data_IF_636244190820
#
_entry.id   IF_636244190820
#
_cell.length_a   1.000
_cell.length_b   1.000
_cell.length_c   1.000
_cell.angle_alpha   90.00
_cell.angle_beta   90.00
_cell.angle_gamma   90.00
#
_symmetry.space_group_name_H-M   'P 1'
#
loop_
_entity.id
_entity.type
_entity.pdbx_description
1 polymer ?
#
# COMPACT_ATOMS: atom_id res chain seq x y z
N UNK A 1 -31.89 -8.71 23.04
CA UNK A 1 -30.89 -9.82 21.96
C UNK A 1 -30.20 -9.13 21.23
N UNK A 2 -29.07 -8.88 21.28
CA UNK A 2 -28.36 -8.18 20.28
C UNK A 2 -28.06 -8.82 18.74
N UNK A 3 -28.35 -8.25 18.22
CA UNK A 3 -28.45 -8.43 16.58
C UNK A 3 -27.28 -8.10 16.11
N UNK A 4 -26.72 -8.05 14.68
CA UNK A 4 -25.61 -7.38 13.56
C UNK A 4 -25.78 -6.07 14.30
N UNK A 5 -24.45 -5.10 14.53
CA UNK A 5 -24.08 -3.99 14.35
C UNK A 5 -24.81 -3.54 12.52
N UNK A 6 -24.58 -2.55 12.38
CA UNK A 6 -25.05 -1.99 11.37
C UNK A 6 -23.55 -2.42 9.91
N UNK A 7 -22.54 -2.48 10.75
CA UNK A 7 -21.13 -2.72 9.80
C UNK A 7 -21.28 -4.04 9.70
N UNK A 8 -21.38 -4.69 10.88
CA UNK A 8 -21.36 -6.46 10.28
C UNK A 8 -22.36 -6.90 9.56
N UNK A 9 -23.50 -6.47 9.72
CA UNK A 9 -24.79 -6.06 8.89
C UNK A 9 -24.70 -6.27 7.32
N UNK A 10 -24.21 -4.89 6.83
CA UNK A 10 -23.83 -4.54 5.43
C UNK A 10 -22.58 -5.49 5.10
N UNK A 11 -21.30 -5.56 6.05
CA UNK A 11 -20.26 -6.88 6.05
C UNK A 11 -20.91 -8.26 5.35
N UNK A 12 -21.37 -8.85 6.51
CA UNK A 12 -22.89 -10.08 6.12
C UNK A 12 -23.64 -9.83 4.84
N UNK A 13 -23.74 -8.92 4.41
CA UNK A 13 -24.25 -8.66 3.12
C UNK A 13 -24.10 -8.91 1.94
N UNK A 14 -22.84 -8.46 1.55
CA UNK A 14 -21.75 -8.35 0.77
C UNK A 14 -21.21 -9.83 1.01
N UNK A 15 -20.70 -10.58 1.86
CA UNK A 15 -20.09 -11.72 2.10
C UNK A 15 -21.27 -12.85 1.45
N UNK A 16 -22.61 -13.01 1.98
CA UNK A 16 -23.58 -13.71 1.30
C UNK A 16 -23.75 -13.30 -0.21
N UNK A 17 -23.51 -11.97 -0.85
CA UNK A 17 -23.32 -11.25 -2.28
C UNK A 17 -22.73 -13.05 -3.08
N UNK A 18 -21.63 -13.46 -2.47
CA UNK A 18 -20.80 -14.46 -2.94
C UNK A 18 -20.39 -15.55 -3.35
N UNK A 19 -22.11 -16.60 -2.22
CA UNK A 19 -22.81 -17.66 -1.87
C UNK A 19 -23.48 -17.75 -3.64
N UNK A 20 -23.46 -19.32 -3.96
CA UNK A 20 -25.00 -19.27 -5.41
C UNK A 20 -26.08 -19.57 -4.51
N UNK A 21 -27.32 -19.76 -5.21
CA UNK A 21 -28.14 -19.73 -5.19
C UNK A 21 -28.76 -20.89 -3.80
N UNK A 22 -28.38 -21.87 -4.51
CA UNK A 22 -28.55 -23.17 -3.51
C UNK A 22 -28.00 -22.74 -2.15
N UNK A 23 -26.47 -22.48 -1.83
CA UNK A 23 -25.77 -22.22 -0.85
C UNK A 23 -27.20 -21.08 0.28
N UNK A 24 -27.28 -19.78 -0.62
CA UNK A 24 -27.77 -18.82 0.45
C UNK A 24 -29.44 -19.64 0.83
N UNK A 25 -30.08 -20.29 0.26
CA UNK A 25 -31.38 -21.16 0.63
C UNK A 25 -31.01 -21.77 1.61
N UNK A 26 -30.01 -22.66 1.41
CA UNK A 26 -29.64 -24.08 2.48
C UNK A 26 -29.37 -23.16 3.67
N UNK A 27 -28.50 -21.63 3.73
CA UNK A 27 -28.03 -20.98 4.62
C UNK A 27 -29.26 -20.45 5.71
N UNK A 28 -30.31 -19.83 4.37
CA UNK A 28 -31.76 -19.55 5.38
C UNK A 28 -32.26 -19.97 6.01
N UNK A 29 -32.36 -21.90 5.72
CA UNK A 29 -33.09 -23.01 6.57
C UNK A 29 -32.48 -23.04 7.89
N UNK A 30 -30.75 -22.96 8.24
CA UNK A 30 -30.33 -23.27 8.93
C UNK A 30 -30.19 -22.22 9.60
N UNK A 31 -30.65 -20.85 9.60
CA UNK A 31 -30.28 -19.58 10.41
C UNK A 31 -31.80 -19.49 10.58
N UNK A 32 -33.00 -19.28 10.48
CA UNK A 32 -34.38 -19.03 10.75
C UNK A 32 -35.03 -20.99 11.13
N UNK A 33 -33.89 -21.62 11.07
CA UNK A 33 -34.42 -22.78 11.83
C UNK A 33 -35.93 -23.67 11.20
N UNK A 34 -35.79 -23.11 10.11
CA UNK A 34 -36.97 -23.68 8.78
C UNK A 34 -38.05 -22.93 9.14
N UNK A 35 -38.39 -21.42 9.87
CA UNK A 35 -39.63 -21.02 10.67
C UNK A 35 -39.96 -19.63 9.04
N UNK A 36 -38.99 -19.39 8.52
CA UNK A 36 -38.85 -18.58 7.57
C UNK A 36 -39.13 -19.33 5.61
N UNK A 37 -39.89 -19.12 5.17
CA UNK A 37 -39.27 -19.74 3.41
C UNK A 37 -39.18 -18.10 3.07
N UNK A 38 -38.01 -17.99 2.31
CA UNK A 38 -38.01 -17.16 1.76
C UNK A 38 -38.47 -17.37 -0.29
N UNK A 39 -39.25 -16.59 -0.23
CA UNK A 39 -39.77 -16.57 -2.30
C UNK A 39 -38.53 -16.18 -3.05
N UNK A 40 -37.80 -15.30 -2.79
CA UNK A 40 -36.02 -15.24 -3.90
C UNK A 40 -34.80 -14.68 -2.79
N UNK A 41 -34.02 -14.60 -3.95
CA UNK A 41 -33.01 -14.64 -3.30
C UNK A 41 -32.53 -13.82 -2.07
N UNK A 42 -33.06 -12.62 -2.40
CA UNK A 42 -32.66 -11.05 -1.68
C UNK A 42 -33.52 -11.37 -0.38
N UNK A 43 -34.90 -11.83 -0.24
CA UNK A 43 -35.39 -12.28 0.83
C UNK A 43 -34.38 -13.28 1.77
N UNK A 44 -34.19 -14.29 1.15
CA UNK A 44 -33.24 -15.01 1.48
C UNK A 44 -32.18 -14.54 2.76
N UNK A 45 -31.72 -13.54 1.84
CA UNK A 45 -30.39 -12.97 2.49
C UNK A 45 -30.85 -11.71 3.50
N UNK A 46 -32.51 -11.16 2.87
CA UNK A 46 -32.90 -10.52 4.10
C UNK A 46 -32.96 -11.32 5.67
N UNK A 47 -33.55 -12.06 5.29
CA UNK A 47 -33.65 -13.15 6.71
C UNK A 47 -32.81 -13.56 7.63
N UNK A 48 -31.44 -13.84 6.92
CA UNK A 48 -30.75 -14.55 6.92
C UNK A 48 -29.99 -13.34 8.13
N UNK A 49 -29.61 -11.60 7.53
CA UNK A 49 -29.65 -10.91 8.44
C UNK A 49 -29.95 -10.48 9.57
N UNK A 50 -31.44 -10.73 9.99
CA UNK A 50 -32.34 -10.77 10.74
C UNK A 50 -32.75 -11.28 11.69
N UNK A 51 -31.80 -12.84 11.53
CA UNK A 51 -32.24 -13.58 12.23
C UNK A 51 -31.29 -14.50 12.87
N UNK A 52 -29.77 -13.80 12.68
CA UNK A 52 -28.58 -13.85 12.60
C UNK A 52 -28.19 -13.26 14.00
N UNK A 53 -27.81 -13.82 14.97
CA UNK A 53 -27.47 -13.49 16.65
C UNK A 53 -26.33 -12.94 16.48
N UNK A 54 -24.73 -13.32 15.96
CA UNK A 54 -24.02 -12.90 15.62
C UNK A 54 -23.29 -13.06 14.38
N UNK A 55 -22.73 -12.03 13.75
CA UNK A 55 -22.15 -12.29 12.44
C UNK A 55 -20.59 -13.00 12.61
N UNK A 56 -19.88 -13.98 13.98
CA UNK A 56 -19.25 -14.92 14.23
C UNK A 56 -19.85 -16.25 13.87
N UNK A 57 -21.55 -16.18 14.47
CA UNK A 57 -22.05 -17.67 14.40
C UNK A 57 -22.30 -17.95 12.95
N UNK A 58 -22.72 -16.87 12.57
CA UNK A 58 -23.27 -17.11 10.97
C UNK A 58 -21.93 -17.16 10.09
N UNK A 59 -20.41 -16.88 9.90
CA UNK A 59 -19.90 -17.66 9.19
C UNK A 59 -19.26 -18.66 9.69
N UNK A 60 -19.49 -18.68 10.99
CA UNK A 60 -19.05 -20.50 11.60
C UNK A 60 -19.66 -21.74 10.75
N UNK A 61 -21.16 -21.11 10.63
CA UNK A 61 -21.82 -22.31 10.00
C UNK A 61 -21.28 -22.75 8.70
N UNK A 62 -21.83 -24.66 8.32
CA UNK A 62 -20.90 -24.77 7.18
C UNK A 62 -20.88 -24.40 5.85
N UNK A 63 -21.81 -23.96 4.99
CA UNK A 63 -22.32 -23.56 3.80
C UNK A 63 -21.51 -22.10 3.66
N UNK A 64 -21.39 -21.09 4.90
CA UNK A 64 -19.83 -19.91 4.78
C UNK A 64 -18.45 -20.36 4.37
N UNK A 65 -18.17 -20.94 3.50
CA UNK A 65 -16.97 -21.94 3.17
C UNK A 65 -15.84 -20.48 3.84
N UNK A 66 -14.75 -21.20 3.73
CA UNK A 66 -13.29 -20.46 4.06
C UNK A 66 -12.93 -19.70 2.92
N UNK A 67 -12.88 -20.17 1.54
CA UNK A 67 -13.18 -19.61 0.61
C UNK A 67 -13.69 -18.72 0.47
N UNK A 68 -15.16 -18.55 1.07
CA UNK A 68 -16.23 -17.36 0.77
C UNK A 68 -15.28 -16.25 1.54
N UNK A 69 -15.27 -16.54 2.61
CA UNK A 69 -14.55 -15.69 3.85
C UNK A 69 -13.52 -14.90 3.08
N UNK A 70 -12.49 -15.80 2.51
CA UNK A 70 -11.24 -15.10 2.21
C UNK A 70 -11.52 -14.41 0.95
N UNK A 71 -12.50 -14.83 -0.32
CA UNK A 71 -12.71 -14.00 -1.40
C UNK A 71 -13.34 -12.74 -0.99
N UNK A 72 -14.29 -12.63 0.36
CA UNK A 72 -14.79 -11.66 0.25
C UNK A 72 -13.85 -10.51 0.80
N UNK A 73 -12.86 -11.13 1.93
CA UNK A 73 -11.79 -10.02 2.39
C UNK A 73 -10.98 -9.56 1.35
N UNK A 74 -10.25 -10.46 0.45
CA UNK A 74 -9.87 -10.12 -0.99
C UNK A 74 -10.10 -9.22 -1.66
N UNK A 75 -11.75 -9.00 -1.61
CA UNK A 75 -12.53 -8.24 -2.45
C UNK A 75 -12.54 -7.08 -1.66
N UNK A 76 -12.56 -7.06 -0.40
CA UNK A 76 -12.15 -5.55 0.47
C UNK A 76 -10.83 -5.23 0.49
N UNK A 77 -10.22 -5.84 -0.62
CA UNK A 77 -8.43 -5.57 -0.31
C UNK A 77 -8.23 -5.87 0.63
N UNK A 78 -8.11 -6.68 1.50
CA UNK A 78 -7.53 -6.74 2.55
C UNK A 78 -7.19 -8.44 2.45
N UNK A 79 -5.45 -8.32 2.29
CA UNK A 79 -4.74 -9.17 1.78
C UNK A 79 -4.12 -10.10 2.59
N UNK A 80 -4.65 -11.78 3.11
CA UNK A 80 -4.53 -12.32 3.88
C UNK A 80 -3.55 -13.97 3.60
N UNK A 81 -2.75 -14.61 4.08
CA UNK A 81 -2.27 -15.42 3.67
C UNK A 81 -3.12 -16.66 3.03
N UNK A 82 -2.95 -17.17 1.95
CA UNK A 82 -4.13 -18.52 1.37
C UNK A 82 -4.23 -19.55 2.69
N UNK A 83 -2.89 -19.63 3.53
CA UNK A 83 -3.20 -20.97 4.72
C UNK A 83 -4.01 -20.40 6.18
N UNK A 84 -4.19 -19.46 5.50
CA UNK A 84 -5.24 -18.88 7.33
C UNK A 84 -6.28 -19.61 7.21
N UNK A 85 -6.33 -19.80 8.67
CA UNK A 85 -7.26 -20.87 9.19
C UNK A 85 -8.70 -20.42 9.14
N UNK A 86 -10.12 -20.38 9.02
CA UNK A 86 -11.50 -20.26 9.18
C UNK A 86 -11.58 -19.20 10.18
N UNK A 87 -11.38 -19.19 11.23
CA UNK A 87 -11.58 -18.84 12.36
C UNK A 87 -10.47 -17.51 12.39
N UNK A 88 -9.51 -17.26 11.91
CA UNK A 88 -8.64 -16.29 12.13
C UNK A 88 -9.35 -15.28 10.94
N UNK A 89 -9.79 -16.25 9.56
CA UNK A 89 -10.66 -15.31 8.60
C UNK A 89 -11.75 -14.62 9.14
N UNK A 90 -12.48 -15.39 10.08
CA UNK A 90 -13.87 -14.73 10.96
C UNK A 90 -13.10 -13.16 11.84
N UNK A 91 -11.77 -13.86 12.37
CA UNK A 91 -11.64 -12.36 13.17
C UNK A 91 -11.14 -11.43 12.60
N UNK A 92 -10.71 -11.26 11.21
CA UNK A 92 -9.82 -10.04 10.38
C UNK A 92 -11.36 -9.74 10.14
N UNK A 93 -12.53 -10.01 9.81
CA UNK A 93 -13.25 -9.45 9.18
C UNK A 93 -14.67 -8.75 10.14
N UNK A 94 -14.29 -9.44 11.36
CA UNK A 94 -15.22 -8.68 12.84
C UNK A 94 -13.89 -7.40 12.89
N UNK A 95 -12.99 -7.65 13.05
CA UNK A 95 -12.15 -6.11 12.99
C UNK A 95 -12.16 -5.13 11.97
N UNK A 96 -12.02 -5.36 11.15
CA UNK A 96 -12.55 -4.69 9.37
C UNK A 96 -13.82 -3.79 9.90
N UNK A 97 -15.01 -5.09 10.26
CA UNK A 97 -16.08 -4.50 10.53
C UNK A 97 -16.25 -3.36 11.72
N UNK A 98 -15.89 -3.65 12.88
CA UNK A 98 -15.40 -2.54 13.85
C UNK A 98 -14.72 -1.64 13.63
N UNK A 99 -13.70 -1.37 13.02
CA UNK A 99 -12.62 -0.73 12.45
C UNK A 99 -13.64 0.31 11.36
N UNK A 100 -14.41 0.07 11.25
CA UNK A 100 -15.43 0.81 9.80
C UNK A 100 -16.58 1.60 11.10
N UNK A 101 -17.04 0.95 11.95
CA UNK A 101 -18.35 1.46 12.88
C UNK A 101 -17.20 2.98 13.57
N UNK A 102 -16.18 2.35 14.23
CA UNK A 102 -15.39 3.41 14.96
C UNK A 102 -15.05 4.28 14.12
N UNK A 103 -14.83 4.36 12.64
CA UNK A 103 -14.88 5.87 12.14
C UNK A 103 -15.76 6.85 11.60
N UNK A 104 -17.06 6.40 11.36
CA UNK A 104 -18.43 6.57 11.14
C UNK A 104 -18.77 7.60 12.20
N UNK A 105 -18.18 7.29 13.66
CA UNK A 105 -18.66 7.93 15.04
C UNK A 105 -18.14 8.80 15.73
N UNK A 106 -17.15 9.32 14.68
CA UNK A 106 -16.56 10.41 14.99
C UNK A 106 -16.19 12.02 14.14
N UNK A 107 -17.65 11.46 13.56
CA UNK A 107 -18.11 12.70 12.78
C UNK A 107 -19.50 12.77 12.72
N UNK A 108 -20.03 13.59 13.65
CA UNK A 108 -20.36 15.01 13.58
C UNK A 108 -21.22 15.39 15.03
N UNK A 109 -21.50 16.57 15.47
CA UNK A 109 -22.47 17.73 15.12
C UNK A 109 -22.55 19.24 14.29
N UNK A 110 -23.32 19.84 14.10
CA UNK A 110 -24.98 19.48 13.01
C UNK A 110 -24.62 19.71 11.98
N UNK A 111 -25.51 21.02 11.69
CA UNK A 111 -26.30 20.88 10.09
C UNK A 111 -26.35 21.73 9.38
N UNK A 112 -26.90 21.45 8.14
CA UNK A 112 -27.33 22.40 7.10
C UNK A 112 -28.34 21.16 6.39
N UNK A 113 -29.45 21.04 6.70
CA UNK A 113 -30.73 21.05 5.62
C UNK A 113 -30.22 19.93 4.40
N UNK A 114 -31.16 19.08 4.57
CA UNK A 114 -32.03 18.00 3.69
C UNK A 114 -31.84 18.06 2.08
N UNK A 115 -31.71 16.67 1.74
CA UNK A 115 -32.28 15.47 1.27
C UNK A 115 -32.75 16.16 -0.69
N UNK A 116 -32.09 15.09 -1.33
CA UNK A 116 -32.80 14.48 -2.55
C UNK A 116 -32.15 13.21 -3.00
N UNK A 117 -32.06 11.85 -2.82
CA UNK A 117 -32.70 10.96 -4.09
C UNK A 117 -31.71 10.81 -5.11
N UNK A 118 -30.46 9.51 -4.53
CA UNK A 118 -31.39 8.09 -5.35
C UNK A 118 -31.21 8.43 -7.06
N UNK A 119 -29.95 8.87 -7.59
CA UNK A 119 -29.70 8.50 -9.20
C UNK A 119 -28.23 9.05 -9.92
N UNK A 120 -27.62 7.98 -10.08
CA UNK A 120 -26.26 8.85 -10.99
C UNK A 120 -25.25 7.35 -10.91
N UNK A 121 -25.52 6.17 -10.83
CA UNK A 121 -24.91 4.69 -11.36
C UNK A 121 -24.73 4.52 -12.42
N UNK A 122 -25.71 5.04 -13.14
CA UNK A 122 -25.39 4.63 -14.60
C UNK A 122 -25.48 5.53 -16.22
N UNK A 123 -24.44 6.98 -15.66
CA UNK A 123 -24.10 7.58 -16.82
C UNK A 123 -22.91 8.73 -16.79
N UNK A 124 -22.18 7.75 -16.98
CA UNK A 124 -20.42 8.10 -17.21
C UNK A 124 -19.65 6.76 -18.02
N UNK A 125 -20.34 6.19 -18.94
CA UNK A 125 -20.05 5.56 -19.78
C UNK A 125 -19.40 6.52 -21.47
N UNK A 126 -20.25 7.76 -20.85
CA UNK A 126 -19.45 8.61 -22.31
C UNK A 126 -19.09 10.13 -22.08
N UNK A 127 -18.14 10.32 -21.59
CA UNK A 127 -17.31 11.74 -21.23
C UNK A 127 -15.62 11.29 -21.70
N UNK A 128 -15.33 10.72 -22.77
CA UNK A 128 -13.73 10.83 -23.12
C UNK A 128 -13.53 12.70 -23.58
N UNK A 129 -12.55 13.21 -22.85
CA UNK A 129 -11.84 14.63 -23.16
C UNK A 129 -12.68 15.19 -22.35
N UNK A 130 -11.72 15.49 -21.23
CA UNK A 130 -10.95 16.25 -20.31
C UNK A 130 -10.85 15.95 -19.02
N UNK A 131 -9.34 15.16 -18.98
CA UNK A 131 -9.08 14.79 -17.42
C UNK A 131 -8.27 16.09 -16.82
N UNK A 132 -9.10 15.90 -15.66
CA UNK A 132 -8.30 16.58 -14.68
C UNK A 132 -6.58 16.15 -14.36
N UNK A 133 -6.03 17.11 -14.94
CA UNK A 133 -4.49 16.27 -15.14
C UNK A 133 -4.12 16.70 -13.46
N UNK A 134 -4.18 15.27 -12.72
CA UNK A 134 -3.93 15.63 -11.68
C UNK A 134 -2.34 15.72 -11.62
N UNK A 135 -1.46 17.61 -10.98
CA UNK A 135 -0.31 17.45 -10.98
C UNK A 135 0.13 16.51 -10.46
N UNK A 136 0.92 15.43 -10.77
CA UNK A 136 1.95 14.55 -9.77
C UNK A 136 3.27 14.94 -9.40
N UNK A 137 3.70 16.03 -10.25
CA UNK A 137 5.08 17.19 -9.87
C UNK A 137 4.48 17.48 -8.63
N UNK A 138 4.00 18.06 -8.55
CA UNK A 138 2.75 18.79 -7.11
C UNK A 138 2.92 17.63 -5.76
N UNK A 139 2.82 16.97 -6.68
CA UNK A 139 2.52 15.55 -5.62
C UNK A 139 3.79 14.81 -4.75
N UNK A 140 4.35 15.30 -5.70
CA UNK A 140 5.92 14.23 -5.31
C UNK A 140 6.37 15.37 -4.31
N UNK A 141 6.21 17.10 -4.83
CA UNK A 141 7.06 18.01 -4.23
C UNK A 141 6.19 18.20 -2.65
N UNK A 142 5.12 17.87 -2.57
CA UNK A 142 4.42 18.01 -1.12
C UNK A 142 4.63 16.75 -0.46
N UNK A 143 4.84 15.29 -1.34
CA UNK A 143 5.42 13.97 -0.39
C UNK A 143 6.57 13.86 -0.14
N UNK A 144 7.47 14.95 -1.30
CA UNK A 144 9.04 15.11 -0.20
C UNK A 144 9.20 15.69 0.82
N UNK A 145 8.43 16.99 0.93
CA UNK A 145 8.53 17.81 1.88
C UNK A 145 7.71 16.90 3.32
N UNK A 146 6.87 17.00 3.17
CA UNK A 146 6.20 16.01 4.14
C UNK A 146 7.35 14.65 4.65
N UNK A 147 7.91 13.83 3.67
CA UNK A 147 8.35 12.58 4.36
C UNK A 147 10.00 12.73 4.40
N UNK A 148 10.61 14.19 4.42
CA UNK A 148 11.94 14.36 4.69
C UNK A 148 12.07 15.19 5.85
N UNK A 149 10.94 16.12 5.84
CA UNK A 149 10.61 16.89 7.13
C UNK A 149 10.15 16.31 8.37
N UNK A 150 9.78 15.20 8.23
CA UNK A 150 9.03 13.95 9.45
C UNK A 150 10.30 13.15 9.70
N UNK A 151 10.79 12.41 8.52
CA UNK A 151 11.65 11.77 9.55
C UNK A 151 13.16 12.51 9.50
N UNK A 152 13.24 13.49 9.29
CA UNK A 152 14.72 14.29 9.88
C UNK A 152 14.12 14.99 10.83
N UNK A 153 13.19 15.48 11.40
CA UNK A 153 12.47 15.88 12.82
C UNK A 153 12.60 14.97 13.90
N UNK A 154 13.40 13.72 13.49
CA UNK A 154 13.26 12.35 14.47
C UNK A 154 15.04 12.67 14.91
N UNK A 155 15.78 13.80 14.12
CA UNK A 155 17.27 13.96 14.30
C UNK A 155 17.19 14.10 15.55
N UNK A 156 17.86 13.56 17.44
CA UNK A 156 18.04 14.26 17.88
C UNK A 156 18.77 16.02 18.03
N UNK A 157 19.70 16.09 16.98
CA UNK A 157 20.52 17.60 16.96
C UNK A 157 19.41 18.32 16.36
N UNK A 158 18.11 18.18 15.73
CA UNK A 158 17.04 19.13 15.47
C UNK A 158 16.13 19.50 16.57
N UNK A 159 16.42 19.06 17.76
CA UNK A 159 14.92 19.68 18.34
C UNK A 159 14.36 18.09 18.81
N UNK A 160 12.56 18.38 19.63
CA UNK A 160 12.12 17.17 20.07
C UNK A 160 11.31 17.25 18.27
N UNK A 161 10.96 15.95 18.25
CA UNK A 161 10.13 15.46 16.83
C UNK A 161 8.67 16.48 16.91
N UNK A 162 8.64 16.60 15.61
CA UNK A 162 7.51 17.38 15.27
C UNK A 162 5.92 17.04 15.73
N UNK A 163 5.99 15.30 14.98
CA UNK A 163 5.38 14.46 14.85
C UNK A 163 5.90 12.95 14.93
N UNK A 164 4.64 12.13 14.68
CA UNK A 164 5.50 10.51 15.21
C UNK A 164 5.40 9.57 13.55
N UNK A 165 6.98 9.39 13.78
CA UNK A 165 7.73 8.18 12.67
C UNK A 165 6.91 7.02 13.05
N UNK A 166 6.34 6.30 12.06
CA UNK A 166 5.65 4.94 12.12
C UNK A 166 5.52 3.93 11.13
N UNK A 167 5.61 2.27 11.40
CA UNK A 167 4.54 1.57 9.97
C UNK A 167 3.36 2.32 9.54
N UNK A 168 2.87 2.83 9.86
CA UNK A 168 1.36 3.52 9.26
C UNK A 168 1.23 3.88 8.40
N UNK A 169 2.63 4.60 7.75
CA UNK A 169 2.92 5.61 6.38
C UNK A 169 3.24 4.20 5.20
N UNK A 170 3.30 3.27 5.69
CA UNK A 170 3.69 2.38 4.45
C UNK A 170 2.61 1.21 4.67
N UNK A 171 2.37 0.31 3.43
CA UNK A 171 1.91 -0.79 3.22
C UNK A 171 2.59 -1.95 3.76
N UNK A 172 2.02 -2.68 4.16
CA UNK A 172 2.45 -3.91 5.56
C UNK A 172 3.30 -4.94 4.86
N UNK A 173 3.27 -5.02 3.22
CA UNK A 173 4.36 -5.72 2.86
C UNK A 173 5.32 -5.02 1.98
N UNK A 174 5.65 -3.49 2.83
CA UNK A 174 6.71 -2.63 2.05
C UNK A 174 8.11 -3.31 1.43
N UNK A 175 9.02 -3.26 0.65
CA UNK A 175 10.16 -3.63 0.39
C UNK A 175 10.96 -2.16 0.12
N UNK A 176 12.01 -2.35 1.41
CA UNK A 176 13.19 -1.08 0.48
C UNK A 176 14.15 -2.19 0.25
N UNK A 177 14.88 -1.32 -0.77
CA UNK A 177 16.17 -1.83 -1.22
C UNK A 177 17.29 -0.98 -1.05
N UNK A 178 18.47 -1.09 0.01
CA UNK A 178 19.37 -0.36 0.62
C UNK A 178 20.77 0.10 -0.08
N UNK A 179 21.24 0.71 -1.37
CA UNK A 179 22.13 0.24 -1.43
C UNK A 179 23.50 1.60 -1.24
N UNK A 180 24.54 1.08 -0.52
CA UNK A 180 25.41 2.16 0.19
C UNK A 180 26.76 1.70 -0.47
N UNK A 181 27.71 2.83 -0.56
CA UNK A 181 28.80 2.95 -0.84
C UNK A 181 29.49 4.20 0.31
N UNK A 182 30.56 2.95 1.19
CA UNK A 182 31.92 3.13 1.99
C UNK A 182 33.51 2.96 1.48
N UNK A 183 33.44 2.11 0.68
CA UNK A 183 34.65 1.51 0.12
C UNK A 183 34.01 0.24 -0.92
N UNK A 184 33.03 -0.28 -0.61
CA UNK A 184 32.68 -1.39 -1.77
C UNK A 184 30.95 -0.79 -1.97
N UNK A 185 30.39 -1.46 -2.52
CA UNK A 185 28.88 -0.89 -3.35
C UNK A 185 28.19 -2.28 -2.72
N UNK A 186 27.09 -1.87 -1.30
CA UNK A 186 26.44 -2.63 -0.97
C UNK A 186 25.29 -2.89 -0.74
N UNK A 187 24.92 -3.61 -0.28
CA UNK A 187 23.09 -3.57 -1.02
C UNK A 187 22.17 -4.63 -0.04
N UNK A 188 21.11 -4.05 1.12
CA UNK A 188 20.38 -4.86 1.56
C UNK A 188 19.06 -4.77 1.76
N UNK A 189 18.20 -5.75 1.63
CA UNK A 189 17.06 -5.81 1.35
C UNK A 189 16.13 -6.09 2.48
N UNK A 190 15.42 -4.91 2.98
CA UNK A 190 14.45 -5.02 4.09
C UNK A 190 12.92 -5.22 3.95
N UNK A 191 12.35 -5.94 4.67
CA UNK A 191 10.57 -6.42 3.98
C UNK A 191 9.71 -6.15 5.68
N UNK A 192 8.43 -5.56 5.14
CA UNK A 192 7.80 -5.44 6.26
C UNK A 192 7.85 -4.13 6.71
N UNK A 193 6.52 -3.14 7.20
CA UNK A 193 6.23 -2.13 7.14
C UNK A 193 6.88 -1.55 8.74
N UNK A 194 7.12 -2.69 9.72
CA UNK A 194 8.14 -2.54 10.58
C UNK A 194 9.48 -2.30 10.72
N UNK A 195 9.79 -3.08 9.67
CA UNK A 195 11.43 -3.00 9.50
C UNK A 195 12.16 -2.32 8.41
N UNK A 196 11.00 -1.63 7.58
CA UNK A 196 11.32 -0.30 6.63
C UNK A 196 11.45 0.77 7.27
N UNK A 197 9.89 1.10 8.50
CA UNK A 197 10.52 2.21 9.50
C UNK A 197 11.13 2.64 10.22
N UNK A 198 11.76 0.92 10.83
CA UNK A 198 12.53 0.76 12.10
C UNK A 198 14.28 1.69 11.03
N UNK A 199 14.49 0.85 10.10
CA UNK A 199 15.73 1.19 9.44
C UNK A 199 15.94 2.75 8.92
N UNK A 200 14.75 3.18 8.21
CA UNK A 200 15.01 4.30 7.53
C UNK A 200 14.84 5.51 8.96
N UNK A 201 14.14 4.66 10.45
CA UNK A 201 14.87 5.62 11.25
C UNK A 201 16.04 5.80 12.21
N UNK A 202 16.39 4.40 11.71
CA UNK A 202 18.08 4.60 12.47
C UNK A 202 18.66 5.35 11.68
N UNK A 203 18.84 5.59 10.68
CA UNK A 203 19.77 6.45 9.67
C UNK A 203 19.69 8.07 10.77
N UNK A 204 18.34 8.70 10.88
CA UNK A 204 18.62 9.91 11.57
C UNK A 204 18.60 9.94 13.06
N UNK A 205 18.48 9.34 14.01
CA UNK A 205 18.14 8.73 14.96
C UNK A 205 19.53 8.48 15.59
N UNK A 206 20.14 7.13 15.15
CA UNK A 206 21.08 6.34 15.54
C UNK A 206 22.72 7.15 14.76
N UNK A 207 22.41 7.05 13.19
CA UNK A 207 23.50 7.95 12.02
C UNK A 207 23.53 9.08 12.35
N UNK A 208 22.91 9.76 12.95
CA UNK A 208 22.89 10.66 13.17
C UNK A 208 22.54 12.09 11.44
N UNK A 209 22.06 11.33 10.70
CA UNK A 209 22.24 12.09 9.22
C UNK A 209 20.67 12.60 9.10
N UNK A 210 21.13 13.68 8.10
CA UNK A 210 20.28 14.60 7.74
C UNK A 210 19.82 14.54 6.49
N UNK A 211 18.74 14.04 5.75
CA UNK A 211 18.76 13.88 4.10
C UNK A 211 17.90 15.45 3.45
N UNK A 212 18.61 16.07 2.96
CA UNK A 212 18.50 17.19 1.90
C UNK A 212 18.06 17.05 0.98
N UNK A 213 16.53 16.95 0.88
CA UNK A 213 16.23 16.69 -1.12
C UNK A 213 16.45 17.85 -1.91
N UNK A 214 16.67 17.75 -2.69
CA UNK A 214 16.80 18.68 -4.13
C UNK A 214 15.32 18.39 -4.66
N UNK A 215 14.50 19.60 -4.18
CA UNK A 215 13.21 19.74 -5.27
C UNK A 215 12.82 20.45 -6.79
N UNK A 216 13.93 20.98 -6.86
CA UNK A 216 14.31 21.49 -8.45
C UNK A 216 13.90 20.22 -9.68
N UNK A 217 13.65 20.95 -10.89
CA UNK A 217 13.61 19.92 -12.12
C UNK A 217 14.77 19.27 -12.34
N UNK A 218 15.80 19.14 -11.78
CA UNK A 218 16.68 17.84 -11.96
C UNK A 218 16.79 16.70 -10.51
N UNK A 219 16.34 17.10 -9.43
CA UNK A 219 16.41 16.71 -8.34
C UNK A 219 15.38 16.04 -7.68
N UNK A 220 14.04 16.32 -8.47
CA UNK A 220 12.38 15.34 -8.24
C UNK A 220 12.06 15.23 -9.85
N UNK A 221 11.95 13.87 -10.00
CA UNK A 221 10.83 13.53 -10.68
C UNK A 221 9.62 12.48 -10.52
N UNK A 222 8.60 13.04 -11.22
CA UNK A 222 7.43 11.87 -10.82
C UNK A 222 6.89 11.45 -12.21
N UNK A 223 6.41 10.09 -11.85
CA UNK A 223 5.79 9.36 -12.69
C UNK A 223 4.57 8.45 -12.34
N UNK A 224 3.44 8.05 -13.17
CA UNK A 224 2.07 7.36 -12.86
C UNK A 224 1.93 6.67 -13.77
N UNK A 225 1.66 5.01 -13.27
CA UNK A 225 0.72 4.41 -14.42
C UNK A 225 -0.76 4.05 -14.40
N UNK A 226 -1.49 4.10 -15.09
CA UNK A 226 -2.90 3.88 -15.53
C UNK A 226 -3.75 2.82 -14.17
N UNK A 227 -2.66 2.15 -13.93
CA UNK A 227 -2.85 1.17 -12.88
C UNK A 227 -3.07 1.86 -11.47
N UNK A 228 -2.31 3.53 -11.01
CA UNK A 228 -2.40 3.77 -9.72
C UNK A 228 -1.29 3.76 -9.06
N UNK A 229 -0.38 3.22 -9.63
CA UNK A 229 1.06 3.24 -8.95
C UNK A 229 1.84 4.68 -8.98
N UNK A 230 1.80 5.80 -8.13
CA UNK A 230 2.85 6.55 -8.78
C UNK A 230 3.99 6.49 -8.03
N UNK A 231 5.36 6.80 -9.02
CA UNK A 231 6.57 6.81 -8.34
C UNK A 231 7.11 8.75 -8.50
N UNK A 232 7.76 8.70 -7.55
CA UNK A 232 8.40 9.50 -6.92
C UNK A 232 10.06 9.58 -6.36
N UNK A 233 10.92 9.59 -7.77
CA UNK A 233 12.50 9.96 -7.30
C UNK A 233 12.78 11.31 -7.05
N UNK A 234 13.80 11.30 -6.21
CA UNK A 234 14.27 12.47 -5.93
C UNK A 234 15.54 11.98 -5.23
N UNK A 235 16.84 13.14 -5.84
CA UNK A 235 18.07 13.14 -5.56
C UNK A 235 18.37 14.09 -4.39
N UNK A 236 19.33 14.15 -3.60
CA UNK A 236 19.48 15.42 -2.51
C UNK A 236 21.00 14.75 -2.08
N UNK A 237 21.81 15.85 -1.05
CA UNK A 237 22.57 15.34 -0.05
C UNK A 237 22.34 14.69 1.44
N UNK A 238 23.23 14.15 1.56
CA UNK A 238 23.52 13.65 3.23
C UNK A 238 24.08 14.81 3.95
N UNK A 239 24.29 14.83 5.12
CA UNK A 239 24.67 15.66 6.17
C UNK A 239 25.05 15.02 7.28
N UNK A 240 25.96 14.97 8.20
CA UNK A 240 25.81 15.32 9.55
C UNK A 240 26.11 16.49 10.49
N UNK A 241 25.44 17.17 11.06
CA UNK A 241 25.51 18.52 11.47
C UNK A 241 25.70 19.30 10.62
N UNK A 242 26.99 20.26 10.30
CA UNK A 242 27.25 20.94 9.19
C UNK A 242 28.44 20.46 8.24
N UNK A 243 28.28 19.32 8.27
CA UNK A 243 29.41 18.46 6.81
C UNK A 243 28.09 17.75 6.21
N UNK A 244 28.20 17.82 4.84
CA UNK A 244 28.41 17.21 4.04
C UNK A 244 28.88 15.88 3.56
N UNK A 245 28.62 14.72 4.00
CA UNK A 245 28.79 13.74 3.86
C UNK A 245 28.83 13.10 2.03
N UNK A 246 27.91 13.74 1.54
CA UNK A 246 27.79 13.04 -0.04
C UNK A 246 26.77 13.21 -0.28
N UNK A 247 25.93 12.35 -1.62
CA UNK A 247 24.92 12.15 -2.44
C UNK A 247 23.65 11.17 -1.74
N UNK A 248 22.48 11.11 -2.11
CA UNK A 248 21.41 10.62 -2.32
C UNK A 248 20.60 10.52 -3.42
N UNK A 249 19.97 9.02 -3.93
CA UNK A 249 18.65 9.26 -4.79
C UNK A 249 17.79 8.08 -3.96
N UNK A 250 16.89 8.81 -3.86
CA UNK A 250 15.69 7.78 -3.34
C UNK A 250 14.61 7.83 -4.25
N UNK A 251 13.81 6.16 -4.68
CA UNK A 251 12.57 6.06 -5.47
C UNK A 251 11.72 5.48 -4.31
N UNK A 252 10.49 6.16 -4.62
CA UNK A 252 9.27 5.69 -3.93
C UNK A 252 8.10 4.90 -4.88
N UNK A 253 7.65 4.06 -4.58
CA UNK A 253 6.36 3.72 -4.75
C UNK A 253 5.38 4.29 -4.42
N UNK A 254 4.51 4.73 -4.80
CA UNK A 254 3.20 5.63 -3.71
C UNK A 254 1.84 4.57 -4.64
N UNK A 255 0.73 4.10 -3.26
CA UNK A 255 -0.26 3.64 -4.01
C UNK A 255 -1.24 4.48 -3.41
N UNK A 256 -1.96 5.05 -3.57
CA UNK A 256 -3.31 5.70 -2.77
C UNK A 256 -4.33 4.80 -1.82
N UNK A 257 -4.39 4.91 -0.66
CA UNK A 257 -5.04 4.09 -0.30
C UNK A 257 -7.06 4.61 -0.46
N UNK A 258 -7.09 3.17 -0.90
CA UNK A 258 -8.46 3.26 -0.99
C UNK A 258 -9.45 3.70 0.56
N UNK A 259 -9.11 3.51 1.55
CA UNK A 259 -9.99 3.77 2.57
C UNK A 259 -9.94 5.12 3.36
N UNK A 260 -9.03 5.59 2.87
CA UNK A 260 -9.00 7.12 3.38
C UNK A 260 -8.28 8.30 2.48
N UNK A 261 -9.48 9.08 2.01
CA UNK A 261 -9.14 9.91 1.30
C UNK A 261 -7.93 10.87 1.01
N UNK A 262 -7.56 11.20 -0.10
CA UNK A 262 -6.19 11.40 -0.61
C UNK A 262 -5.29 10.99 0.30
N UNK A 263 -5.23 9.91 0.89
CA UNK A 263 -4.05 9.25 1.64
C UNK A 263 -2.83 8.70 0.55
N UNK A 264 -1.62 8.36 0.36
CA UNK A 264 -0.88 7.80 0.13
C UNK A 264 0.19 7.15 0.93
N UNK A 265 0.39 5.69 0.36
CA UNK A 265 1.21 4.99 1.27
C UNK A 265 2.01 4.51 0.65
N UNK A 266 2.99 4.41 1.30
CA UNK A 266 4.68 4.05 0.69
C UNK A 266 4.30 2.28 0.18
N UNK A 267 4.57 2.28 -0.96
CA UNK A 267 4.71 0.44 -1.58
C UNK A 267 5.99 -0.02 -1.79
N UNK A 268 6.82 1.11 -2.24
CA UNK A 268 8.44 0.20 -2.15
C UNK A 268 9.20 1.41 -2.04
N UNK A 269 10.80 1.46 -1.65
CA UNK A 269 11.74 2.34 -2.15
C UNK A 269 13.08 1.66 -2.07
N UNK A 270 13.42 2.22 -3.10
CA UNK A 270 15.06 1.92 -3.30
C UNK A 270 16.19 2.96 -3.16
N UNK A 271 16.58 3.73 -1.83
CA UNK A 271 17.70 4.48 -0.95
C UNK A 271 18.82 3.68 -1.37
N UNK A 272 19.71 4.96 -2.20
CA UNK A 272 21.50 4.76 -2.42
C UNK A 272 21.88 5.96 -1.93
N UNK A 273 22.87 5.86 -1.09
CA UNK A 273 23.56 6.53 -0.64
C UNK A 273 24.97 6.70 -0.62
N UNK A 274 25.80 7.65 -1.39
CA UNK A 274 27.26 7.35 -2.06
C UNK A 274 27.97 8.75 -1.26
N UNK A 275 29.08 7.85 -0.26
CA UNK A 275 29.89 8.95 0.43
C UNK A 275 30.37 9.65 -0.59
N UNK A 276 30.93 11.12 -0.13
CA UNK A 276 32.24 12.12 -0.82
C UNK A 276 33.39 11.19 -1.40
N UNK A 277 34.21 10.42 -0.50
CA UNK A 277 35.28 9.41 -0.88
C UNK A 277 35.06 8.67 -2.38
N UNK A 278 33.97 8.14 -3.01
CA UNK A 278 33.23 7.94 -3.94
C UNK A 278 32.97 8.23 -5.28
N UNK A 279 32.85 9.66 -4.99
CA UNK A 279 32.58 10.78 -5.81
C UNK A 279 33.59 11.38 -6.62
N UNK A 280 34.10 11.98 -7.80
CA UNK A 280 35.22 12.05 -8.68
C UNK A 280 35.62 13.79 -7.78
N UNK A 281 37.04 13.82 -7.67
CA UNK A 281 37.38 14.77 -6.53
C UNK A 281 37.30 15.74 -7.58
N UNK A 282 36.88 16.84 -6.94
CA UNK A 282 36.81 18.70 -6.70
C UNK A 282 35.14 19.31 -7.15
N UNK A 283 34.47 18.49 -7.79
CA UNK A 283 33.21 18.84 -7.37
C UNK A 283 32.51 17.93 -7.01
N UNK A 284 31.50 18.73 -5.81
CA UNK A 284 30.03 18.04 -5.28
C UNK A 284 28.99 17.57 -6.33
N UNK A 285 28.73 16.79 -7.27
CA UNK A 285 27.55 16.92 -8.57
C UNK A 285 26.65 17.49 -7.97
N UNK A 286 25.46 18.56 -8.83
CA UNK A 286 24.33 18.95 -8.36
C UNK A 286 23.72 17.37 -7.93
N UNK A 287 22.91 17.09 -7.16
CA UNK A 287 21.92 16.17 -6.74
C UNK A 287 20.70 15.47 -7.81
N UNK A 288 20.91 14.72 -8.55
CA UNK A 288 20.32 14.43 -10.14
C UNK A 288 19.68 13.03 -10.11
N UNK A 289 18.86 13.35 -10.42
CA UNK A 289 17.76 11.32 -10.45
C UNK A 289 18.27 11.43 -11.70
N UNK A 290 18.80 10.10 -11.56
CA UNK A 290 18.77 9.57 -12.78
C UNK A 290 17.82 8.24 -13.31
N UNK A 291 16.44 7.84 -12.47
CA UNK A 291 15.53 7.28 -13.09
C UNK A 291 14.92 7.84 -14.24
N UNK A 292 14.76 6.81 -15.53
CA UNK A 292 13.95 7.06 -16.32
C UNK A 292 12.66 6.84 -16.53
N UNK A 293 11.74 7.24 -17.82
CA UNK A 293 10.92 6.75 -17.78
C UNK A 293 10.18 5.53 -17.96
N UNK A 294 11.18 5.02 -18.40
CA UNK A 294 11.42 3.72 -19.23
C UNK A 294 11.69 2.07 -18.12
N UNK A 295 12.48 2.55 -17.04
CA UNK A 295 12.64 2.21 -15.49
C UNK A 295 11.42 1.63 -14.95
N UNK A 296 10.56 2.89 -15.16
CA UNK A 296 8.78 2.84 -14.73
C UNK A 296 8.29 1.09 -15.32
N UNK A 297 8.77 0.71 -16.89
CA UNK A 297 8.05 -0.47 -17.00
C UNK A 297 8.74 -1.79 -17.09
N UNK A 298 10.10 -1.76 -16.56
CA UNK A 298 10.67 -2.43 -16.00
C UNK A 298 10.58 -2.58 -14.12
N UNK A 299 10.17 -1.69 -13.89
CA UNK A 299 9.74 -2.29 -11.94
C UNK A 299 8.17 -2.78 -12.00
N UNK A 300 7.49 -2.38 -13.13
CA UNK A 300 6.10 -3.04 -13.49
C UNK A 300 6.05 -4.42 -13.64
N UNK A 301 6.86 -4.78 -14.86
CA UNK A 301 7.16 -6.35 -15.03
C UNK A 301 7.85 -7.10 -13.47
N UNK A 302 8.72 -6.49 -13.09
CA UNK A 302 9.54 -7.26 -11.84
C UNK A 302 8.24 -7.39 -10.64
N UNK A 303 7.16 -6.25 -10.39
CA UNK A 303 6.07 -7.01 -9.48
C UNK A 303 5.75 -7.64 -10.08
N UNK A 304 5.17 -7.57 -11.31
CA UNK A 304 4.52 -8.61 -11.46
C UNK A 304 4.52 -10.32 -11.58
N UNK A 305 6.29 -10.16 -11.85
CA UNK A 305 6.49 -11.90 -12.33
C UNK A 305 6.73 -11.92 -10.39
N UNK A 306 6.98 -11.71 -9.32
CA UNK A 306 7.65 -11.68 -8.02
C UNK A 306 6.01 -12.80 -7.67
N UNK A 307 5.17 -12.52 -8.13
CA UNK A 307 3.67 -13.53 -7.99
C UNK A 307 3.97 -14.56 -8.07
N UNK A 308 5.12 -15.44 -9.07
CA UNK A 308 5.33 -16.69 -9.14
C UNK A 308 5.99 -17.18 -9.42
N UNK A 309 6.49 -18.75 -8.66
CA UNK A 309 7.26 -19.60 -8.39
C UNK A 309 8.56 -19.77 -7.77
N UNK A 310 8.97 -20.84 -7.38
CA UNK A 310 10.38 -20.82 -6.57
C UNK A 310 11.26 -20.97 -7.75
N UNK A 311 12.56 -21.49 -7.30
CA UNK A 311 13.57 -22.38 -7.98
C UNK A 311 14.17 -21.62 -9.13
N UNK A 312 15.38 -21.51 -9.86
CA UNK A 312 16.15 -22.26 -9.28
C UNK A 312 17.73 -21.11 -9.39
N UNK A 313 18.94 -21.69 -8.92
CA UNK A 313 20.23 -21.43 -9.24
C UNK A 313 20.90 -21.94 -10.68
N UNK A 314 22.20 -21.14 -10.72
CA UNK A 314 23.21 -21.81 -12.04
C UNK A 314 22.70 -21.64 -13.50
N UNK A 315 23.42 -21.67 -14.37
CA UNK A 315 24.33 -21.34 -14.57
C UNK A 315 25.06 -20.45 -16.03
N UNK A 316 26.30 -19.55 -15.48
CA UNK A 316 27.13 -19.33 -16.50
C UNK A 316 27.51 -20.22 -17.85
N UNK A 317 27.31 -19.65 -19.16
CA UNK A 317 28.30 -19.64 -20.28
C UNK A 317 27.64 -19.09 -21.55
N UNK A 318 28.30 -17.16 -21.53
CA UNK A 318 28.51 -16.99 -23.09
C UNK A 318 30.01 -17.10 -23.02
N UNK A 319 30.39 -18.23 -23.84
CA UNK A 319 31.55 -18.53 -24.50
C UNK A 319 32.15 -17.56 -25.66
N UNK A 320 33.48 -17.95 -25.63
CA UNK A 320 34.23 -17.63 -26.93
C UNK A 320 33.38 -18.00 -27.86
N UNK A 321 33.57 -16.52 -28.75
CA UNK A 321 33.43 -16.62 -30.27
C UNK A 321 34.84 -15.69 -30.63
N UNK A 322 35.80 -16.06 -31.18
CA UNK A 322 37.11 -15.58 -31.40
C UNK A 322 36.91 -15.00 -32.94
N UNK A 323 37.84 -14.18 -33.48
CA UNK A 323 38.12 -13.79 -34.88
C UNK A 323 39.00 -13.88 -34.53
N UNK A 324 40.13 -14.59 -35.51
CA UNK A 324 41.62 -14.62 -35.38
C UNK A 324 42.31 -13.56 -36.98
N UNK A 325 43.20 -13.57 -36.42
CA UNK A 325 44.22 -13.54 -37.69
C UNK A 325 44.84 -11.61 -38.25
N UNK A 326 45.77 -12.14 -38.90
CA UNK A 326 46.51 -10.70 -39.28
C UNK A 326 47.25 -9.89 -38.44
N UNK A 327 48.21 -9.56 -38.43
CA UNK A 327 49.70 -9.87 -38.56
C UNK A 327 50.53 -9.69 -37.38
#
# INVERSE_FOLDING_TARGET
>A
MSGLSFSEMEGCRNLLGLLDNDEIMALCDTVTNRLVQPEDRQDAVRAILVYSQSAEELLRRRKVHREVIFKYLATQGIIIPPATEKHNLIQHAKDYWQKQSQLKLKETPEPVTKTENIQLFQQQVKEDKKAEKVDFRRLGEEFCHWFFGLLNSQNPFLGPPQHEWGPQHFWHDVKLRFYYNTSEQNVTDYYGAEIVSLRLLSLVKEEFLFLSPNLDSHGLKCASSPHGLVMVGVAGTVHRGNTCLGIFEQIFGLIRCPFVENTWKIKFINLKIRGESSLAPGTLPKPAVKFEQSDLEAFYNVITLCGTSEVRHNVKQFLDSGTGDQV
#
